data_IF_247398467961
#
_entry.id   IF_247398467961
#
_cell.length_a   1.000
_cell.length_b   1.000
_cell.length_c   1.000
_cell.angle_alpha   90.00
_cell.angle_beta   90.00
_cell.angle_gamma   90.00
#
_symmetry.space_group_name_H-M   'P 1'
#
loop_
_entity.id
_entity.type
_entity.pdbx_description
1 polymer ?
#
# COMPACT_ATOMS: atom_id res chain seq x y z
N UNK A 1 3.69 3.25 -19.21
CA UNK A 1 2.84 3.98 -17.97
C UNK A 1 2.80 3.46 -16.45
N UNK A 2 2.77 3.95 -16.07
CA UNK A 2 2.57 3.40 -13.94
C UNK A 2 0.94 3.47 -13.82
N UNK A 3 0.97 1.98 -13.85
CA UNK A 3 -0.77 1.45 -13.27
C UNK A 3 -0.94 1.62 -12.02
N UNK A 4 -2.00 2.02 -11.48
CA UNK A 4 -2.49 2.19 -10.33
C UNK A 4 -3.03 1.03 -10.23
N UNK A 5 -3.47 -0.15 -10.89
CA UNK A 5 -4.27 -1.25 -10.45
C UNK A 5 -3.73 -2.27 -11.40
N UNK A 6 -3.56 -3.20 -10.82
CA UNK A 6 -2.97 -4.59 -11.45
C UNK A 6 -4.50 -5.45 -10.83
N UNK A 7 -5.43 -5.85 -11.52
CA UNK A 7 -5.83 -7.29 -11.17
C UNK A 7 -4.43 -8.57 -10.96
N UNK A 8 -5.67 -9.21 -10.13
CA UNK A 8 -4.88 -10.90 -9.55
C UNK A 8 -3.78 -11.63 -10.71
N UNK A 9 -4.74 -11.90 -11.76
CA UNK A 9 -3.90 -12.30 -12.99
C UNK A 9 -3.28 -11.99 -13.64
N UNK A 10 -2.63 -10.43 -13.01
CA UNK A 10 -1.71 -9.67 -14.09
C UNK A 10 -0.31 -9.82 -13.17
N UNK A 11 -0.80 -9.48 -11.72
CA UNK A 11 0.68 -9.82 -10.81
C UNK A 11 1.47 -11.08 -10.73
N UNK A 12 2.77 -10.85 -10.40
CA UNK A 12 3.53 -12.10 -10.54
C UNK A 12 4.64 -11.64 -9.04
N UNK A 13 5.11 -12.43 -9.19
CA UNK A 13 6.16 -11.97 -7.33
C UNK A 13 7.80 -11.00 -7.67
N UNK A 14 7.34 -10.59 -9.12
CA UNK A 14 7.78 -8.82 -9.38
C UNK A 14 7.14 -8.02 -9.12
N UNK A 15 6.06 -7.95 -8.98
CA UNK A 15 5.46 -7.14 -8.64
C UNK A 15 5.58 -6.56 -6.96
N UNK A 16 5.92 -7.45 -5.90
CA UNK A 16 5.79 -7.17 -4.63
C UNK A 16 5.74 -5.56 -4.35
N UNK A 17 6.80 -4.77 -4.83
CA UNK A 17 6.59 -3.76 -4.32
C UNK A 17 5.90 -2.82 -4.58
N UNK A 18 4.61 -3.25 -5.86
CA UNK A 18 3.94 -2.42 -5.82
C UNK A 18 2.33 -2.95 -5.22
N UNK A 19 2.09 -3.97 -5.01
CA UNK A 19 0.73 -4.88 -4.74
C UNK A 19 1.15 -4.99 -2.88
N UNK A 20 2.78 -5.24 -2.11
CA UNK A 20 3.09 -5.40 -0.93
C UNK A 20 2.56 -7.13 -0.80
N UNK A 21 3.05 -7.83 0.24
CA UNK A 21 3.31 -9.45 0.36
C UNK A 21 1.81 -9.92 0.20
N UNK A 22 0.76 -9.54 0.78
CA UNK A 22 -0.85 -10.01 0.28
C UNK A 22 -1.08 -10.30 -0.99
N UNK A 23 -1.14 -8.86 -1.67
CA UNK A 23 -1.67 -8.68 -3.18
C UNK A 23 -0.99 -9.60 -4.01
N UNK A 24 0.85 -9.55 -3.23
CA UNK A 24 1.34 -10.94 -4.25
C UNK A 24 1.04 -11.73 -4.46
N UNK A 25 0.89 -12.69 -3.27
CA UNK A 25 0.00 -13.99 -2.68
C UNK A 25 -1.37 -14.32 -3.51
N UNK A 26 -2.11 -13.07 -3.28
CA UNK A 26 -3.44 -13.28 -4.36
C UNK A 26 -3.23 -13.61 -5.94
N UNK A 27 -1.89 -13.16 -6.29
CA UNK A 27 -1.82 -13.21 -7.25
C UNK A 27 -1.35 -14.58 -7.85
N UNK A 28 0.04 -15.15 -6.74
CA UNK A 28 0.13 -16.60 -7.12
C UNK A 28 -0.69 -17.04 -6.52
N UNK A 29 -1.68 -17.25 -5.93
CA UNK A 29 -2.60 -18.38 -5.65
C UNK A 29 -3.71 -17.86 -6.89
N UNK A 30 -3.79 -16.73 -7.62
CA UNK A 30 -4.64 -16.92 -8.85
C UNK A 30 -3.66 -17.30 -10.42
N UNK A 31 -2.63 -17.59 -10.32
CA UNK A 31 -2.80 -18.32 -11.36
C UNK A 31 -2.02 -19.60 -10.99
N UNK A 32 -1.73 -20.01 -9.85
CA UNK A 32 -2.09 -21.35 -9.44
C UNK A 32 -3.40 -22.11 -9.57
N UNK A 33 -4.96 -21.57 -10.09
CA UNK A 33 -5.88 -21.71 -10.39
C UNK A 33 -6.42 -22.62 -8.80
N UNK A 34 -6.30 -21.78 -7.69
CA UNK A 34 -7.18 -21.90 -6.55
C UNK A 34 -8.24 -20.56 -6.96
N UNK A 35 -9.66 -21.41 -6.17
CA UNK A 35 -10.70 -20.28 -6.39
C UNK A 35 -10.59 -19.63 -5.85
N UNK A 36 -9.68 -18.21 -5.64
CA UNK A 36 -9.89 -16.93 -5.53
C UNK A 36 -10.52 -15.75 -6.35
N UNK A 37 -11.40 -15.34 -5.30
CA UNK A 37 -12.47 -14.23 -6.26
C UNK A 37 -11.83 -13.38 -6.49
N UNK A 38 -12.84 -13.01 -7.78
CA UNK A 38 -12.06 -11.72 -9.00
C UNK A 38 -12.11 -10.45 -8.41
N UNK A 39 -10.73 -9.78 -7.82
CA UNK A 39 -10.40 -8.78 -7.64
C UNK A 39 -8.92 -7.85 -7.94
N UNK A 40 -8.59 -7.01 -7.34
CA UNK A 40 -7.41 -6.43 -8.25
C UNK A 40 -6.86 -5.76 -6.67
N UNK A 41 -5.28 -5.32 -7.39
CA UNK A 41 -4.40 -4.36 -5.89
C UNK A 41 -4.88 -3.03 -6.53
N UNK A 42 -5.00 -1.84 -5.65
CA UNK A 42 -4.53 -0.63 -5.77
C UNK A 42 -2.59 -0.68 -5.66
N UNK A 43 -2.33 0.30 -6.26
CA UNK A 43 -0.64 -0.25 -6.14
C UNK A 43 -0.43 0.68 -5.26
N UNK A 44 1.27 0.74 -4.90
CA UNK A 44 2.00 1.34 -3.57
C UNK A 44 2.33 2.82 -4.87
N UNK A 45 2.42 2.79 -5.57
CA UNK A 45 1.99 4.25 -6.69
C UNK A 45 1.32 5.17 -6.54
N UNK A 46 -0.26 4.38 -6.96
CA UNK A 46 -1.06 5.20 -6.78
C UNK A 46 -1.51 6.14 -5.41
N UNK A 47 -0.85 5.05 -4.04
CA UNK A 47 -1.00 5.74 -2.91
C UNK A 47 -0.19 6.73 -2.85
N UNK A 48 1.20 6.83 -3.40
CA UNK A 48 2.18 7.97 -3.22
C UNK A 48 1.65 8.77 -4.09
N UNK A 49 1.07 8.82 -5.16
CA UNK A 49 0.67 10.08 -5.86
C UNK A 49 -0.22 10.86 -5.09
N UNK A 50 -1.30 9.75 -4.53
CA UNK A 50 -2.71 10.25 -3.83
C UNK A 50 -2.06 11.26 -2.87
N UNK A 51 -1.11 10.92 -2.23
CA UNK A 51 -0.45 11.38 -0.55
C UNK A 51 0.29 12.61 -1.12
N UNK A 52 1.00 12.89 -2.05
CA UNK A 52 1.56 13.95 -2.30
C UNK A 52 0.62 14.84 -3.60
N UNK A 53 -0.32 14.62 -3.30
CA UNK A 53 -1.47 16.06 -3.29
C UNK A 53 -2.00 16.47 -2.52
N UNK A 54 -1.58 15.66 -0.90
CA UNK A 54 -2.02 16.78 -0.13
C UNK A 54 -0.96 17.22 1.16
N UNK A 55 -1.07 18.71 1.04
CA UNK A 55 0.11 19.61 1.95
C UNK A 55 -0.16 19.24 3.04
N UNK A 56 -1.13 18.80 3.86
CA UNK A 56 -1.75 18.24 5.20
C UNK A 56 -0.85 17.18 5.62
N UNK A 57 -1.18 15.85 4.89
CA UNK A 57 -0.27 15.07 4.88
C UNK A 57 0.86 15.03 4.71
N UNK A 58 1.66 15.81 4.32
CA UNK A 58 3.44 16.10 4.20
C UNK A 58 3.19 16.58 5.47
N UNK A 59 3.08 17.52 6.24
CA UNK A 59 2.85 18.60 7.75
C UNK A 59 2.23 16.64 8.32
N UNK A 60 1.53 16.31 8.31
CA UNK A 60 1.33 14.95 9.29
C UNK A 60 2.44 14.10 9.83
N UNK A 61 3.07 13.61 8.23
CA UNK A 61 4.50 12.85 8.03
C UNK A 61 5.69 13.77 9.06
N UNK A 62 5.67 14.62 8.74
CA UNK A 62 6.48 15.76 9.10
C UNK A 62 6.30 15.68 10.77
N UNK A 63 5.52 15.43 11.54
CA UNK A 63 5.28 16.02 12.89
C UNK A 63 5.14 14.23 13.34
N UNK A 64 4.73 12.91 12.84
CA UNK A 64 4.88 11.68 13.06
C UNK A 64 6.47 11.33 13.15
N UNK A 65 7.45 12.32 12.50
CA UNK A 65 8.99 11.54 12.22
C UNK A 65 9.58 12.17 14.03
N UNK A 66 8.61 12.63 14.63
CA UNK A 66 9.28 13.40 16.05
C UNK A 66 8.66 12.73 17.30
N UNK A 67 7.62 12.25 16.68
CA UNK A 67 6.75 11.14 17.65
C UNK A 67 7.73 9.85 18.41
N UNK A 68 8.00 9.56 19.51
CA UNK A 68 8.31 8.28 19.97
C UNK A 68 7.33 7.02 19.43
N UNK A 69 8.30 6.22 19.30
CA UNK A 69 7.13 4.83 19.34
C UNK A 69 6.77 4.12 20.56
N UNK A 70 7.33 4.23 21.35
CA UNK A 70 7.17 3.90 22.65
C UNK A 70 6.20 5.00 23.23
N UNK A 71 6.36 6.12 22.82
CA UNK A 71 5.50 7.18 23.80
C UNK A 71 3.81 7.26 23.58
N UNK A 72 2.98 6.28 23.80
CA UNK A 72 1.41 6.43 23.76
C UNK A 72 1.12 7.79 24.08
N UNK A 73 1.14 8.30 24.57
CA UNK A 73 1.11 9.75 25.00
C UNK A 73 1.13 10.93 23.42
N UNK A 74 2.02 10.77 22.88
CA UNK A 74 2.22 11.28 21.96
C UNK A 74 1.55 10.95 20.67
N UNK A 75 1.40 9.61 20.62
CA UNK A 75 0.68 9.17 19.52
C UNK A 75 -0.51 9.77 19.61
N UNK A 76 -1.33 9.10 20.97
CA UNK A 76 -2.68 9.72 20.91
C UNK A 76 -2.71 11.42 20.29
N UNK A 77 -1.89 12.50 21.05
CA UNK A 77 -2.04 13.80 20.40
C UNK A 77 -1.69 13.71 18.80
N UNK A 78 -1.12 12.81 18.45
CA UNK A 78 -1.03 13.69 17.01
C UNK A 78 -2.21 12.62 16.00
N UNK A 79 -2.45 11.47 16.51
CA UNK A 79 -3.85 11.05 15.85
C UNK A 79 -3.97 9.28 15.67
#
# INVERSE_FOLDING_TARGET
MKKYVLNFNEIDKSDLAYVGGKGANLGEATKASFPVPQGFCVTTEAYRQFIQTSPEMEEYFRRLDQVRYDDLKQIQELG
#
